data_IF_892297023152
#
_entry.id   IF_892297023152
#
_cell.length_a   1.000
_cell.length_b   1.000
_cell.length_c   1.000
_cell.angle_alpha   90.00
_cell.angle_beta   90.00
_cell.angle_gamma   90.00
#
_symmetry.space_group_name_H-M   'P 1'
#
loop_
_entity.id
_entity.type
_entity.pdbx_description
1 polymer ?
#
# COMPACT_ATOMS: atom_id res chain seq x y z
N UNK A 1 14.81 60.03 -17.11
CA UNK A 1 14.25 59.27 -15.85
C UNK A 1 12.94 58.83 -15.70
N UNK A 2 12.17 57.85 -16.20
CA UNK A 2 11.27 57.10 -15.63
C UNK A 2 10.11 57.78 -14.96
N UNK A 3 9.19 58.31 -15.54
CA UNK A 3 8.09 58.98 -14.47
C UNK A 3 7.51 58.11 -13.66
N UNK A 4 7.52 56.81 -13.63
CA UNK A 4 7.69 56.16 -12.59
C UNK A 4 8.56 56.10 -10.90
N UNK A 5 9.80 56.90 -11.53
CA UNK A 5 10.44 57.22 -10.33
C UNK A 5 9.81 58.60 -9.34
N UNK A 6 9.50 59.46 -10.02
CA UNK A 6 8.49 60.21 -9.82
C UNK A 6 7.93 59.93 -9.13
N UNK A 7 6.37 59.37 -9.81
CA UNK A 7 5.06 58.83 -8.79
C UNK A 7 5.62 57.59 -7.72
N UNK A 8 6.55 57.21 -7.92
CA UNK A 8 6.55 56.41 -5.96
C UNK A 8 7.55 57.50 -5.26
N UNK A 9 7.86 58.42 -5.84
CA UNK A 9 8.93 59.42 -4.35
C UNK A 9 7.67 60.08 -3.96
N UNK A 10 6.52 60.35 -4.89
CA UNK A 10 5.18 61.32 -4.37
C UNK A 10 4.41 60.47 -3.50
N UNK A 11 3.80 58.90 -4.16
CA UNK A 11 3.71 57.95 -3.33
C UNK A 11 4.07 57.64 -1.86
N UNK A 12 5.59 57.71 -1.71
CA UNK A 12 5.98 57.48 -0.38
C UNK A 12 5.62 58.80 0.30
N UNK A 13 5.84 59.75 0.24
CA UNK A 13 5.46 61.12 0.69
C UNK A 13 3.84 61.11 1.39
N UNK A 14 3.48 60.80 -0.02
CA UNK A 14 1.77 60.62 0.83
C UNK A 14 1.53 59.63 1.96
N UNK A 15 2.03 58.33 1.93
CA UNK A 15 1.95 57.41 2.99
C UNK A 15 2.95 57.82 4.27
N UNK A 16 3.82 58.25 4.43
CA UNK A 16 4.17 59.14 5.25
C UNK A 16 3.30 60.07 6.21
N UNK A 17 2.55 61.15 5.23
CA UNK A 17 1.27 62.14 5.85
C UNK A 17 -0.26 60.87 6.31
N UNK A 18 -0.39 60.03 5.55
CA UNK A 18 -1.07 59.47 5.39
C UNK A 18 -1.00 58.09 6.08
N UNK A 19 -0.50 57.96 7.22
CA UNK A 19 -0.25 56.54 7.89
C UNK A 19 -0.93 55.37 7.29
N UNK A 20 -2.34 55.53 7.85
CA UNK A 20 -3.49 54.78 7.75
C UNK A 20 -3.77 54.06 6.22
N UNK A 21 -3.05 54.39 5.08
CA UNK A 21 -3.32 54.81 4.16
C UNK A 21 -2.24 53.01 3.12
N UNK A 22 -2.56 51.96 2.57
CA UNK A 22 -1.84 50.82 2.08
C UNK A 22 -1.86 51.06 0.72
N UNK A 23 -2.23 52.11 -0.22
CA UNK A 23 -2.55 51.80 -1.37
C UNK A 23 -2.96 52.81 -1.74
N UNK A 24 -2.11 53.65 -2.72
CA UNK A 24 -2.19 54.94 -3.68
C UNK A 24 -2.53 55.23 -5.13
N UNK A 25 -3.55 55.44 -5.84
CA UNK A 25 -3.07 55.48 -7.28
C UNK A 25 -2.77 56.99 -7.77
N UNK A 26 -1.80 56.65 -8.58
CA UNK A 26 -1.59 58.02 -9.21
C UNK A 26 -1.93 57.77 -10.65
N UNK A 27 -2.16 59.32 -11.50
CA UNK A 27 -2.76 59.33 -12.78
C UNK A 27 -1.72 59.62 -13.73
N UNK A 28 -1.55 59.64 -15.11
CA UNK A 28 -0.54 60.02 -15.97
C UNK A 28 -0.11 61.18 -15.83
N UNK A 29 -0.87 62.48 -15.25
CA UNK A 29 -1.12 63.75 -15.40
C UNK A 29 -0.21 63.61 -14.20
N UNK A 30 -0.01 62.86 -12.93
CA UNK A 30 0.46 62.87 -11.91
C UNK A 30 -0.34 63.42 -10.13
N UNK A 31 -1.91 63.21 -10.92
CA UNK A 31 -2.67 63.28 -9.61
C UNK A 31 -2.93 62.43 -8.98
N UNK A 32 -2.64 62.22 -7.43
CA UNK A 32 -3.11 60.86 -7.04
C UNK A 32 -4.56 60.99 -5.88
N UNK A 33 -4.62 59.25 -5.71
CA UNK A 33 -6.13 59.01 -5.19
C UNK A 33 -5.47 58.27 -4.37
N UNK A 34 -6.44 58.07 -3.21
CA UNK A 34 -6.42 57.00 -2.08
C UNK A 34 -7.85 55.91 -2.90
N UNK A 35 -8.63 56.24 -3.37
CA UNK A 35 -9.94 55.37 -3.46
C UNK A 35 -9.57 55.18 -5.09
N UNK A 36 -9.58 53.84 -5.19
CA UNK A 36 -9.53 53.34 -7.07
C UNK A 36 -10.33 53.54 -7.76
N UNK A 37 -11.86 54.21 -7.52
CA UNK A 37 -12.87 54.58 -7.93
C UNK A 37 -12.61 55.73 -8.90
N UNK A 38 -12.59 56.66 -7.94
CA UNK A 38 -11.81 57.94 -7.84
C UNK A 38 -10.51 58.19 -8.88
N UNK A 39 -9.69 57.07 -9.19
CA UNK A 39 -8.93 57.40 -9.38
C UNK A 39 -9.53 56.87 -11.21
N UNK A 40 -10.21 55.62 -11.29
CA UNK A 40 -10.69 55.53 -12.72
C UNK A 40 -11.45 56.35 -13.25
N UNK A 41 -12.61 57.11 -12.54
CA UNK A 41 -13.04 57.62 -13.00
C UNK A 41 -12.80 59.02 -13.44
N UNK A 42 -11.84 59.28 -13.01
CA UNK A 42 -10.78 60.55 -13.28
C UNK A 42 -10.15 60.68 -14.58
N UNK A 43 -9.65 59.25 -14.71
CA UNK A 43 -8.98 58.97 -15.86
C UNK A 43 -10.07 58.73 -17.12
N UNK A 44 -11.36 57.90 -16.82
CA UNK A 44 -12.56 57.91 -17.88
C UNK A 44 -13.22 59.69 -18.37
N UNK A 45 -12.90 60.51 -17.27
CA UNK A 45 -13.29 61.53 -17.89
C UNK A 45 -12.14 62.14 -18.54
N UNK A 46 -10.88 61.89 -18.47
CA UNK A 46 -9.81 62.62 -19.05
C UNK A 46 -9.52 62.33 -20.58
N UNK A 47 -9.67 60.94 -20.92
CA UNK A 47 -9.46 60.22 -21.67
C UNK A 47 -7.89 59.72 -21.50
N UNK A 48 -7.59 59.42 -20.71
CA UNK A 48 -6.23 58.77 -20.55
C UNK A 48 -6.26 57.53 -21.30
N UNK A 49 -4.97 56.83 -22.17
CA UNK A 49 -4.61 55.29 -22.44
C UNK A 49 -4.57 54.65 -21.56
N UNK A 50 -3.33 54.96 -20.54
CA UNK A 50 -2.99 53.93 -19.42
C UNK A 50 -4.10 53.70 -18.20
N UNK A 51 -4.00 52.90 -17.85
CA UNK A 51 -3.97 53.01 -16.31
C UNK A 51 -3.59 53.59 -15.33
N UNK A 52 -4.46 54.14 -14.07
CA UNK A 52 -3.90 55.23 -12.61
C UNK A 52 -2.71 53.59 -12.62
N UNK A 53 -1.29 54.12 -12.22
CA UNK A 53 -0.24 53.71 -11.81
C UNK A 53 -0.38 53.33 -10.08
N UNK A 54 -0.38 51.99 -9.86
CA UNK A 54 -0.81 51.40 -8.57
C UNK A 54 0.04 52.05 -7.94
N UNK A 55 0.46 52.05 -6.16
CA UNK A 55 1.68 52.39 -5.36
C UNK A 55 0.93 51.70 -4.22
N UNK A 56 1.83 50.63 -3.57
CA UNK A 56 1.26 50.16 -1.94
C UNK A 56 2.91 50.63 -1.24
N UNK A 57 2.05 50.80 0.27
CA UNK A 57 3.21 50.79 1.14
C UNK A 57 3.86 49.71 1.40
N UNK A 58 5.16 50.09 1.81
CA UNK A 58 6.51 48.71 1.86
C UNK A 58 5.63 47.83 3.44
N UNK A 59 6.03 46.40 2.69
CA UNK A 59 5.06 45.40 3.56
C UNK A 59 3.57 45.32 3.77
N UNK A 60 3.11 46.29 3.04
CA UNK A 60 1.15 46.15 2.70
C UNK A 60 0.98 45.51 1.46
N UNK A 61 2.11 44.64 0.52
CA UNK A 61 1.14 44.28 -0.71
C UNK A 61 0.37 42.86 -0.55
N UNK A 62 -0.69 43.35 -1.88
CA UNK A 62 -1.42 42.02 -1.81
C UNK A 62 -0.38 40.58 -1.88
N UNK A 63 0.44 40.11 -1.36
CA UNK A 63 1.08 38.84 -1.65
C UNK A 63 -0.16 37.75 -1.51
N UNK A 64 -0.28 37.23 -2.81
CA UNK A 64 -0.61 36.35 -3.24
C UNK A 64 -2.38 35.75 -2.91
N UNK A 65 -2.84 36.53 -3.45
CA UNK A 65 -4.50 35.92 -3.37
C UNK A 65 -4.68 34.20 -3.51
N UNK A 66 -3.78 33.88 -4.54
CA UNK A 66 -3.68 32.71 -4.89
C UNK A 66 -3.41 31.43 -4.04
N UNK A 67 -2.73 31.65 -2.99
CA UNK A 67 -3.00 30.41 -1.93
C UNK A 67 -4.51 30.01 -1.07
N UNK A 68 -5.28 31.16 -0.90
CA UNK A 68 -6.31 31.47 -0.57
C UNK A 68 -7.48 30.91 -1.55
N UNK A 69 -7.50 31.43 -3.36
CA UNK A 69 -7.91 30.67 -4.10
C UNK A 69 -7.78 28.86 -4.04
N UNK A 70 -6.41 28.46 -3.91
CA UNK A 70 -6.19 27.07 -4.13
C UNK A 70 -6.72 26.57 -2.76
N UNK A 71 -6.30 27.11 -1.96
CA UNK A 71 -7.51 26.95 -0.62
C UNK A 71 -8.59 26.22 -0.70
N UNK A 72 -9.38 27.25 -1.35
CA UNK A 72 -10.75 27.53 -1.31
C UNK A 72 -11.45 26.50 -2.14
N UNK A 73 -10.57 26.25 -3.49
CA UNK A 73 -10.76 25.31 -4.74
C UNK A 73 -10.41 23.98 -4.38
N UNK A 74 -9.33 23.73 -3.33
CA UNK A 74 -9.01 22.33 -2.94
C UNK A 74 -10.40 21.88 -1.41
N UNK A 75 -10.77 23.35 -0.92
CA UNK A 75 -12.40 23.09 0.34
C UNK A 75 -13.43 22.35 -0.61
N UNK A 76 -13.65 22.82 -1.67
CA UNK A 76 -14.78 22.59 -2.63
C UNK A 76 -14.50 21.25 -3.31
N UNK A 77 -13.70 21.15 -3.42
CA UNK A 77 -13.14 19.86 -4.26
C UNK A 77 -13.57 18.56 -2.90
N UNK A 78 -12.79 18.38 -1.50
CA UNK A 78 -13.13 17.88 -0.74
C UNK A 78 -14.86 17.87 -0.22
N UNK A 79 -15.12 19.11 -0.34
CA UNK A 79 -16.97 19.17 0.37
C UNK A 79 -17.47 18.39 -0.98
N UNK A 80 -17.78 18.46 -2.56
CA UNK A 80 -18.22 17.56 -3.27
C UNK A 80 -18.37 16.47 -3.04
N UNK A 81 -16.96 15.25 -3.04
CA UNK A 81 -16.43 14.47 -2.53
C UNK A 81 -16.96 13.73 -1.24
N UNK A 82 -17.58 14.48 -0.23
CA UNK A 82 -17.99 13.96 0.86
C UNK A 82 -19.67 14.32 0.38
N UNK A 83 -20.34 14.99 -0.37
CA UNK A 83 -21.42 15.35 -0.36
C UNK A 83 -21.76 13.43 -1.37
N UNK A 84 -21.13 12.99 -2.40
CA UNK A 84 -20.76 12.14 -3.06
C UNK A 84 -21.26 10.52 -2.01
N UNK A 85 -20.12 10.53 -0.98
CA UNK A 85 -20.21 9.44 -0.06
C UNK A 85 -20.89 9.69 0.96
N UNK A 86 -21.65 10.62 0.97
CA UNK A 86 -22.77 10.92 1.93
C UNK A 86 -24.36 10.36 1.11
N UNK A 87 -24.35 10.90 -0.35
CA UNK A 87 -25.34 10.17 -1.36
C UNK A 87 -25.05 8.44 -1.07
N UNK A 88 -23.99 8.00 -1.50
CA UNK A 88 -23.91 6.93 -0.58
C UNK A 88 -23.89 6.03 0.11
N UNK A 89 -23.75 6.74 0.83
CA UNK A 89 -24.24 5.42 2.96
C UNK A 89 -25.92 5.84 2.78
N UNK A 90 -26.55 6.90 2.62
CA UNK A 90 -28.02 7.31 2.11
C UNK A 90 -28.29 6.16 1.18
N UNK A 91 -27.77 5.73 -0.05
CA UNK A 91 -28.14 4.69 -0.11
C UNK A 91 -28.03 2.75 0.63
N UNK A 92 -27.38 2.84 0.75
CA UNK A 92 -27.09 1.68 1.52
C UNK A 92 -27.92 1.75 3.10
N UNK A 93 -28.38 2.84 3.42
CA UNK A 93 -29.07 2.89 4.62
C UNK A 93 -30.77 2.87 4.21
N UNK A 94 -30.97 3.14 3.33
CA UNK A 94 -32.36 2.55 2.55
C UNK A 94 -32.41 1.49 2.17
N UNK A 95 -31.58 0.75 2.06
CA UNK A 95 -31.90 -0.88 2.08
C UNK A 95 -32.46 -1.74 3.23
N UNK A 96 -33.03 -0.53 4.49
CA UNK A 96 -34.24 -1.54 4.84
C UNK A 96 -35.58 -1.55 4.53
N UNK A 97 -35.35 -0.84 3.22
CA UNK A 97 -37.02 -0.93 2.31
C UNK A 97 -36.70 -2.17 1.50
N UNK A 98 -35.80 -3.10 1.66
CA UNK A 98 -35.58 -4.25 0.41
C UNK A 98 -35.45 -5.07 1.28
N UNK A 99 -34.88 -4.90 2.80
CA UNK A 99 -34.79 -6.17 3.75
C UNK A 99 -36.13 -7.42 3.58
N UNK A 100 -35.89 -8.15 2.68
CA UNK A 100 -37.23 -9.70 2.77
C UNK A 100 -35.94 -10.42 4.05
N UNK A 101 -37.89 -10.18 4.78
CA UNK A 101 -37.16 -11.43 6.65
C UNK A 101 -37.07 -12.42 5.52
N UNK A 102 -36.13 -13.90 5.62
CA UNK A 102 -35.67 -14.70 5.89
C UNK A 102 -36.68 -15.82 5.50
N UNK A 103 -36.83 -16.36 4.50
CA UNK A 103 -37.80 -16.93 4.01
C UNK A 103 -37.36 -18.44 3.89
N UNK A 104 -37.97 -19.83 3.95
CA UNK A 104 -37.68 -21.22 3.69
C UNK A 104 -36.90 -21.24 2.58
N UNK A 105 -37.01 -20.59 1.45
CA UNK A 105 -35.69 -21.40 0.86
C UNK A 105 -33.82 -20.15 0.69
N UNK A 106 -34.32 -18.89 1.77
CA UNK A 106 -32.75 -18.72 2.39
C UNK A 106 -32.53 -19.57 3.84
N UNK A 107 -33.23 -20.40 4.38
CA UNK A 107 -32.34 -21.34 5.13
C UNK A 107 -32.48 -22.51 4.62
N UNK A 108 -32.89 -23.31 3.45
CA UNK A 108 -32.21 -23.89 2.89
C UNK A 108 -31.25 -23.88 2.56
N UNK A 109 -31.32 -23.22 1.58
CA UNK A 109 -29.67 -22.41 0.79
C UNK A 109 -28.61 -22.11 2.12
N UNK A 110 -29.11 -21.99 3.12
CA UNK A 110 -28.38 -21.75 4.50
C UNK A 110 -27.82 -23.22 4.91
N UNK A 111 -28.58 -24.07 5.32
CA UNK A 111 -28.28 -25.49 5.50
C UNK A 111 -27.40 -26.11 4.64
N UNK A 112 -27.78 -26.37 3.47
CA UNK A 112 -27.06 -26.67 2.27
C UNK A 112 -25.76 -26.17 2.22
N UNK A 113 -25.16 -24.55 2.71
CA UNK A 113 -23.76 -23.93 2.86
C UNK A 113 -23.18 -25.02 3.94
N UNK A 114 -24.06 -24.85 5.08
CA UNK A 114 -23.26 -25.68 6.52
C UNK A 114 -23.00 -27.26 6.11
N UNK A 115 -24.16 -27.64 5.73
CA UNK A 115 -23.49 -29.00 5.09
C UNK A 115 -22.48 -29.96 4.29
N UNK A 116 -22.22 -28.69 3.27
CA UNK A 116 -21.18 -28.63 2.54
C UNK A 116 -19.89 -28.58 3.37
N UNK A 117 -20.00 -27.22 4.28
CA UNK A 117 -18.74 -26.93 4.88
C UNK A 117 -18.02 -28.00 5.66
N UNK A 118 -19.01 -28.59 6.21
CA UNK A 118 -19.22 -29.48 7.40
C UNK A 118 -18.51 -31.20 6.56
N UNK A 119 -18.81 -30.96 5.01
CA UNK A 119 -18.25 -32.26 4.27
C UNK A 119 -16.54 -31.72 4.01
N UNK A 120 -17.18 -30.51 3.66
CA UNK A 120 -15.16 -30.00 3.39
C UNK A 120 -14.36 -30.05 4.86
N UNK A 121 -14.75 -29.72 5.94
CA UNK A 121 -14.21 -30.28 7.28
C UNK A 121 -13.26 -31.51 7.48
N UNK A 122 -14.43 -32.52 7.01
CA UNK A 122 -14.22 -34.01 6.95
C UNK A 122 -13.32 -34.14 6.09
N UNK A 123 -13.29 -33.58 4.98
CA UNK A 123 -12.07 -34.08 3.64
C UNK A 123 -11.05 -33.96 4.24
N UNK A 124 -11.21 -32.57 4.61
CA UNK A 124 -9.51 -32.13 4.89
C UNK A 124 -8.83 -32.74 6.43
N UNK A 125 -9.66 -33.02 7.10
CA UNK A 125 -9.00 -34.20 7.90
C UNK A 125 -8.88 -35.28 7.97
N UNK A 126 -9.48 -36.06 6.63
CA UNK A 126 -9.12 -37.27 5.92
C UNK A 126 -7.85 -37.36 5.12
N UNK A 127 -7.67 -36.03 4.45
CA UNK A 127 -6.52 -35.66 3.57
C UNK A 127 -5.03 -35.51 4.50
N UNK A 128 -5.00 -35.03 6.04
CA UNK A 128 -4.33 -34.90 6.94
C UNK A 128 -4.02 -36.24 7.30
N UNK A 129 -5.02 -36.85 7.71
CA UNK A 129 -4.40 -38.16 8.37
C UNK A 129 -4.40 -39.46 7.05
N UNK A 130 -4.06 -39.10 6.00
CA UNK A 130 -3.67 -40.25 5.08
C UNK A 130 -2.26 -39.58 4.86
N UNK A 131 -2.17 -38.18 4.48
CA UNK A 131 -1.26 -38.20 4.99
C UNK A 131 -0.33 -37.92 5.69
N UNK A 132 -0.34 -38.33 6.48
CA UNK A 132 0.60 -38.60 7.99
C UNK A 132 0.59 -40.63 7.78
N UNK A 133 -0.09 -40.81 7.32
CA UNK A 133 -0.29 -42.30 7.09
C UNK A 133 1.04 -42.86 5.70
N UNK A 134 0.90 -42.26 4.74
CA UNK A 134 1.98 -42.30 3.81
C UNK A 134 3.22 -41.95 4.40
N UNK A 135 3.58 -40.71 5.23
CA UNK A 135 5.03 -40.09 5.89
C UNK A 135 5.28 -41.34 6.63
N UNK A 136 4.25 -42.33 7.30
CA UNK A 136 4.86 -43.60 8.04
C UNK A 136 5.44 -44.72 6.91
N UNK A 137 4.65 -44.59 5.84
CA UNK A 137 4.76 -45.59 5.54
C UNK A 137 6.09 -45.66 4.74
N UNK A 138 6.48 -44.04 4.18
CA UNK A 138 7.64 -43.84 3.13
C UNK A 138 8.94 -44.28 4.63
N UNK A 139 8.47 -43.97 5.82
CA UNK A 139 9.83 -44.27 6.81
C UNK A 139 9.75 -45.74 7.03
N UNK A 140 9.00 -46.45 6.94
CA UNK A 140 9.12 -47.79 7.43
C UNK A 140 9.76 -49.27 5.94
N UNK A 141 9.32 -47.97 4.49
CA UNK A 141 9.57 -48.56 3.71
C UNK A 141 11.11 -47.80 3.46
N UNK A 142 11.78 -46.95 3.56
CA UNK A 142 13.23 -46.75 4.04
C UNK A 142 13.71 -47.32 5.37
N UNK A 143 13.31 -47.94 6.03
CA UNK A 143 13.95 -49.42 7.11
C UNK A 143 14.29 -50.35 6.49
N UNK A 144 13.10 -50.99 6.30
CA UNK A 144 12.95 -52.18 5.19
C UNK A 144 14.55 -52.16 4.14
N UNK A 145 14.57 -50.93 3.12
CA UNK A 145 15.55 -51.04 2.48
C UNK A 145 17.10 -51.15 3.25
N UNK A 146 17.16 -50.25 4.30
CA UNK A 146 18.07 -50.32 5.30
C UNK A 146 18.65 -51.70 5.86
N UNK A 147 17.29 -52.37 6.24
CA UNK A 147 17.43 -53.87 7.05
C UNK A 147 18.29 -54.94 5.58
N UNK A 148 17.37 -54.47 4.56
CA UNK A 148 17.87 -55.61 3.65
C UNK A 148 19.56 -55.29 3.29
N UNK A 149 19.68 -53.96 3.05
CA UNK A 149 21.61 -53.62 2.79
C UNK A 149 22.02 -54.59 3.90
N UNK A 150 21.53 -54.20 5.02
CA UNK A 150 22.63 -54.85 6.46
C UNK A 150 22.48 -56.62 6.39
N UNK A 151 21.05 -57.15 5.71
CA UNK A 151 21.20 -58.32 5.99
C UNK A 151 21.87 -58.72 4.70
N UNK A 152 22.37 -58.33 3.64
CA UNK A 152 22.99 -58.91 2.53
C UNK A 152 24.86 -58.49 2.90
N UNK A 153 24.98 -57.06 3.93
CA UNK A 153 26.45 -57.37 4.57
C UNK A 153 26.61 -58.35 5.29
N UNK A 154 25.81 -58.62 5.96
CA UNK A 154 26.07 -60.01 7.08
C UNK A 154 26.41 -61.33 6.58
N UNK A 155 25.65 -61.62 5.02
CA UNK A 155 25.74 -62.91 4.51
C UNK A 155 26.91 -63.15 3.88
N UNK A 156 27.78 -61.45 3.16
CA UNK A 156 28.65 -61.47 2.52
C UNK A 156 29.86 -62.12 3.61
N UNK A 157 29.82 -61.28 4.94
CA UNK A 157 30.54 -61.62 5.74
C UNK A 157 30.46 -63.01 6.06
N UNK A 158 29.65 -63.79 6.80
CA UNK A 158 29.22 -65.18 6.75
C UNK A 158 29.86 -66.17 5.70
N UNK A 159 30.02 -65.61 4.58
CA UNK A 159 30.43 -66.63 3.15
C UNK A 159 32.25 -66.03 3.14
N UNK A 160 32.38 -64.99 3.35
CA UNK A 160 34.08 -65.05 3.93
C UNK A 160 34.59 -65.80 5.27
N UNK A 161 33.79 -65.69 6.29
CA UNK A 161 34.54 -66.13 7.43
C UNK A 161 34.15 -67.70 6.95
N UNK A 162 33.40 -68.68 6.57
CA UNK A 162 33.24 -69.74 6.12
C UNK A 162 34.22 -70.01 5.10
N UNK A 163 34.77 -69.69 4.31
CA UNK A 163 36.11 -69.74 3.43
C UNK A 163 37.36 -70.31 4.14
N UNK A 164 37.40 -69.19 5.47
CA UNK A 164 38.27 -69.17 6.38
C UNK A 164 38.05 -70.08 7.03
N UNK A 165 37.25 -70.64 7.89
CA UNK A 165 37.25 -71.96 8.21
C UNK A 165 37.41 -72.97 7.80
N UNK A 166 37.25 -73.20 6.73
CA UNK A 166 37.29 -74.13 5.60
C UNK A 166 38.50 -74.48 5.16
N UNK A 167 39.45 -73.27 5.21
CA UNK A 167 40.73 -73.49 4.61
C UNK A 167 41.88 -74.04 5.67
N UNK A 168 41.32 -73.55 7.28
CA UNK A 168 41.97 -74.22 8.60
C UNK A 168 41.97 -75.62 8.83
N UNK A 169 40.62 -75.65 8.50
CA UNK A 169 40.34 -77.61 8.81
C UNK A 169 40.48 -78.58 7.76
N UNK A 170 41.03 -77.88 6.18
CA UNK A 170 41.59 -79.23 5.47
C UNK A 170 43.15 -78.95 5.59
N UNK A 171 44.02 -77.81 6.60
CA UNK A 171 45.62 -77.86 6.73
C UNK A 171 46.14 -79.26 7.93
N UNK A 172 45.05 -78.87 8.83
CA UNK A 172 45.57 -80.10 9.99
C UNK A 172 44.79 -81.86 9.51
N UNK A 173 44.35 -82.21 9.04
CA UNK A 173 44.01 -83.14 8.69
C UNK A 173 44.94 -84.48 8.08
N UNK A 174 46.24 -84.15 7.28
CA UNK A 174 47.17 -84.61 6.77
C UNK A 174 47.79 -84.59 7.43
N UNK A 175 48.46 -84.36 8.69
CA UNK A 175 50.20 -84.91 9.30
C UNK A 175 49.78 -85.45 10.65
N UNK A 176 49.49 -86.94 10.42
CA UNK A 176 50.14 -88.48 10.76
C UNK A 176 49.96 -89.73 9.75
N UNK A 177 51.17 -89.56 9.35
CA UNK A 177 51.94 -90.40 8.48
C UNK A 177 53.36 -90.45 8.54
N UNK A 178 53.92 -91.09 9.08
CA UNK A 178 55.52 -91.68 8.57
C UNK A 178 56.64 -91.04 9.61
N UNK A 179 57.05 -91.53 10.55
CA UNK A 179 58.20 -92.18 10.52
C UNK A 179 58.52 -93.57 11.04
N UNK A 180 59.28 -94.59 10.32
CA UNK A 180 59.59 -95.95 10.60
C UNK A 180 61.26 -95.56 11.90
N UNK A 181 60.88 -96.32 13.23
CA UNK A 181 62.36 -97.39 13.30
C UNK A 181 61.75 -98.10 14.14
#
# INVERSE_FOLDING_TARGET
>A
MSNKKKFQEKANALFERYPETNKIFISENGQCFFEEKAAKDYHDLRGFENEPEVFFREGTQDEDDSDVQEALHHSEVARKTLEGIIEDVMEVCDLDHDYEPANADTDKTVTAVISLREKYAEKDRLLTEMGADLEKLSNVATENENLKQQLEAANKQLEELNKTLTVKTKKDASQTDSTKA
#
